data_IF_959889303207
#
_entry.id   IF_959889303207
#
_cell.length_a   1.000
_cell.length_b   1.000
_cell.length_c   1.000
_cell.angle_alpha   90.00
_cell.angle_beta   90.00
_cell.angle_gamma   90.00
#
_symmetry.space_group_name_H-M   'P 1'
#
loop_
_entity.id
_entity.type
_entity.pdbx_description
1 polymer ?
#
# COMPACT_ATOMS: atom_id res chain seq x y z
N UNK A 1 -19.36 -38.04 61.94
CA UNK A 1 -18.60 -37.12 60.52
C UNK A 1 -20.06 -36.33 59.49
N UNK A 2 -19.79 -34.95 59.65
CA UNK A 2 -21.57 -34.60 60.13
C UNK A 2 -22.19 -34.24 59.11
N UNK A 3 -23.37 -33.53 59.94
CA UNK A 3 -24.28 -32.34 59.17
C UNK A 3 -25.06 -32.34 57.97
N UNK A 4 -25.96 -32.16 58.36
CA UNK A 4 -26.79 -30.72 57.77
C UNK A 4 -28.21 -30.89 58.24
N UNK A 5 -28.31 -29.83 59.43
CA UNK A 5 -29.42 -29.79 60.20
C UNK A 5 -30.97 -28.90 59.25
N UNK A 6 -32.00 -28.78 59.07
CA UNK A 6 -33.47 -28.71 58.43
C UNK A 6 -34.06 -28.13 59.73
N UNK A 7 -33.88 -26.15 59.43
CA UNK A 7 -35.38 -26.14 60.38
C UNK A 7 -36.58 -25.23 59.72
N UNK A 8 -37.85 -25.48 60.15
CA UNK A 8 -38.69 -25.08 59.87
C UNK A 8 -39.22 -23.67 60.33
N UNK A 9 -39.39 -22.64 59.47
CA UNK A 9 -40.54 -21.74 59.16
C UNK A 9 -40.59 -20.67 60.77
N UNK A 10 -40.97 -19.53 61.27
CA UNK A 10 -41.93 -18.53 61.04
C UNK A 10 -42.03 -17.82 60.65
N UNK A 11 -42.83 -16.94 59.76
CA UNK A 11 -42.89 -15.62 59.39
C UNK A 11 -43.60 -14.58 60.39
N UNK A 12 -43.29 -13.09 60.44
CA UNK A 12 -43.67 -12.46 60.99
C UNK A 12 -43.80 -10.89 59.92
N UNK A 13 -44.90 -10.75 59.64
CA UNK A 13 -44.71 -9.20 58.96
C UNK A 13 -44.99 -8.20 59.91
N UNK A 14 -44.14 -7.37 59.75
CA UNK A 14 -44.71 -5.83 60.00
C UNK A 14 -44.38 -4.85 58.66
N UNK A 15 -45.46 -4.19 58.50
CA UNK A 15 -45.60 -3.14 57.78
C UNK A 15 -44.78 -2.07 58.61
N UNK A 16 -43.77 -1.54 57.39
CA UNK A 16 -43.57 -0.35 57.89
C UNK A 16 -43.13 0.45 56.62
N UNK A 17 -44.44 1.39 56.58
CA UNK A 17 -45.06 2.94 55.53
C UNK A 17 -44.00 3.71 55.62
N UNK A 18 -42.75 3.57 54.70
CA UNK A 18 -42.14 4.78 54.56
C UNK A 18 -42.07 5.68 53.55
N UNK A 19 -42.26 6.90 53.70
CA UNK A 19 -42.96 8.00 52.45
C UNK A 19 -41.72 7.92 51.84
N UNK A 20 -41.94 7.82 50.41
CA UNK A 20 -40.86 8.19 49.15
C UNK A 20 -40.92 9.52 48.94
N UNK A 21 -40.25 10.34 49.73
CA UNK A 21 -39.49 11.51 49.33
C UNK A 21 -39.09 11.40 48.14
N UNK A 22 -39.44 11.28 46.85
CA UNK A 22 -38.53 11.45 45.75
C UNK A 22 -38.16 12.82 45.59
N UNK A 23 -37.33 13.30 46.07
CA UNK A 23 -36.04 14.32 45.75
C UNK A 23 -35.57 14.35 44.63
N UNK A 24 -35.97 14.58 43.17
CA UNK A 24 -35.63 14.44 42.17
C UNK A 24 -34.46 15.43 42.01
N UNK A 25 -33.24 15.50 42.05
CA UNK A 25 -32.23 16.38 41.98
C UNK A 25 -31.90 16.06 40.63
N UNK A 26 -32.21 17.41 39.79
CA UNK A 26 -32.08 17.75 38.59
C UNK A 26 -30.45 17.85 38.54
N UNK A 27 -29.95 17.03 37.95
CA UNK A 27 -28.29 16.92 38.08
C UNK A 27 -28.79 17.91 36.32
N UNK A 28 -28.24 19.17 36.35
CA UNK A 28 -27.81 19.79 35.52
C UNK A 28 -26.88 18.80 34.54
N UNK A 29 -27.15 19.13 33.16
CA UNK A 29 -26.54 18.54 31.84
C UNK A 29 -25.22 19.30 31.93
N UNK A 30 -24.07 18.28 32.53
CA UNK A 30 -23.04 19.12 32.11
C UNK A 30 -22.46 19.04 31.18
N UNK A 31 -22.29 20.58 30.62
CA UNK A 31 -21.97 20.94 29.31
C UNK A 31 -20.59 20.25 29.41
N UNK A 32 -21.07 18.96 27.98
CA UNK A 32 -19.36 18.49 27.12
C UNK A 32 -18.95 19.49 26.66
N UNK A 33 -17.93 20.17 27.50
CA UNK A 33 -17.07 21.24 26.14
C UNK A 33 -16.61 20.16 25.16
N UNK A 34 -17.38 20.54 23.89
CA UNK A 34 -17.55 20.31 22.29
C UNK A 34 -15.73 20.24 22.56
N UNK A 35 -14.95 19.31 22.84
CA UNK A 35 -13.50 19.60 22.53
C UNK A 35 -13.90 18.46 20.71
N UNK A 36 -14.10 19.69 19.82
CA UNK A 36 -13.83 18.96 18.30
C UNK A 36 -12.33 18.38 18.30
N UNK A 37 -12.24 16.87 17.96
CA UNK A 37 -11.30 16.38 17.97
C UNK A 37 -10.24 17.11 16.90
N UNK A 38 -9.02 18.31 16.98
CA UNK A 38 -8.38 18.03 16.06
C UNK A 38 -8.32 17.29 14.67
N UNK A 39 -8.19 17.82 13.85
CA UNK A 39 -7.52 17.13 12.91
C UNK A 39 -5.90 16.15 13.12
N UNK A 40 -5.59 15.15 12.51
CA UNK A 40 -4.64 15.22 12.88
C UNK A 40 -3.28 15.52 12.19
N UNK A 41 -2.19 15.20 12.32
CA UNK A 41 -1.15 16.09 11.78
C UNK A 41 -1.19 15.68 10.25
N UNK A 42 -0.62 16.31 9.44
CA UNK A 42 -0.48 15.94 7.93
C UNK A 42 0.40 14.97 7.71
N UNK A 43 0.30 13.95 7.01
CA UNK A 43 1.73 12.85 7.15
C UNK A 43 2.24 13.26 5.28
N UNK A 44 3.64 13.09 5.53
CA UNK A 44 4.49 12.88 4.09
C UNK A 44 4.91 11.45 3.49
N UNK A 45 4.05 11.16 2.78
CA UNK A 45 4.82 9.70 1.92
C UNK A 45 5.75 9.81 0.52
N UNK A 46 6.53 9.35 0.94
CA UNK A 46 7.41 9.58 -0.44
C UNK A 46 7.34 8.44 -1.13
N UNK A 47 7.57 8.38 -2.20
CA UNK A 47 7.77 7.68 -3.24
C UNK A 47 9.05 7.57 -4.11
N UNK A 48 9.74 6.20 -4.15
CA UNK A 48 11.16 6.04 -5.26
C UNK A 48 10.81 4.87 -6.12
N UNK A 49 10.93 4.90 -7.54
CA UNK A 49 11.01 3.07 -7.98
C UNK A 49 10.86 3.57 -9.40
N UNK A 50 10.52 3.19 -10.50
CA UNK A 50 10.99 2.89 -11.63
C UNK A 50 9.58 3.83 -12.32
N UNK A 51 9.21 3.38 -14.05
CA UNK A 51 8.15 4.34 -14.76
C UNK A 51 7.14 3.41 -14.17
N UNK A 52 6.92 2.46 -13.76
CA UNK A 52 5.31 2.28 -13.00
C UNK A 52 5.02 2.73 -11.83
N UNK A 53 5.82 3.77 -11.28
CA UNK A 53 5.40 4.46 -10.20
C UNK A 53 5.54 5.80 -10.31
N UNK A 54 6.04 6.29 -11.22
CA UNK A 54 6.36 7.43 -11.63
C UNK A 54 5.23 8.35 -12.14
N UNK A 55 5.64 9.98 -12.37
CA UNK A 55 4.53 11.02 -12.61
C UNK A 55 4.97 10.75 -14.07
N UNK A 56 3.53 11.53 -14.63
CA UNK A 56 4.16 11.36 -15.97
C UNK A 56 2.99 12.80 -16.54
N UNK A 57 3.55 13.91 -17.25
CA UNK A 57 2.36 15.13 -17.72
C UNK A 57 1.47 14.82 -17.82
N UNK A 58 0.07 15.94 -17.79
CA UNK A 58 -1.01 16.14 -18.14
C UNK A 58 -0.85 15.70 -19.85
N UNK A 59 -1.75 14.72 -19.86
CA UNK A 59 -1.96 14.35 -21.44
C UNK A 59 -1.29 13.19 -21.87
N UNK A 60 -0.20 13.06 -21.20
CA UNK A 60 0.29 11.95 -21.00
C UNK A 60 -0.33 10.43 -21.40
N UNK A 61 0.02 9.43 -22.18
CA UNK A 61 -1.15 8.35 -22.42
C UNK A 61 -0.41 7.59 -20.90
N UNK A 62 0.59 7.17 -20.37
CA UNK A 62 1.24 6.74 -19.89
C UNK A 62 0.70 7.36 -17.89
N UNK A 63 0.29 6.44 -17.35
CA UNK A 63 0.43 6.41 -15.41
C UNK A 63 1.16 5.57 -14.60
N UNK A 64 1.95 6.49 -13.67
CA UNK A 64 2.33 5.44 -12.67
C UNK A 64 1.64 5.27 -11.85
N UNK A 65 1.33 4.16 -11.06
CA UNK A 65 0.52 3.79 -9.85
C UNK A 65 0.83 4.91 -8.75
N UNK A 66 2.01 5.37 -8.49
CA UNK A 66 2.25 6.28 -7.70
C UNK A 66 1.55 7.56 -8.04
N UNK A 67 1.20 7.97 -9.31
CA UNK A 67 0.74 9.15 -9.11
C UNK A 67 -0.68 9.12 -8.92
N UNK A 68 -1.21 7.99 -8.80
CA UNK A 68 -2.91 8.15 -8.75
C UNK A 68 -3.46 7.08 -7.20
N UNK A 69 -2.11 7.11 -6.87
CA UNK A 69 -2.38 6.38 -5.10
C UNK A 69 -2.92 7.87 -4.45
N UNK A 70 -2.64 8.54 -4.48
CA UNK A 70 -3.16 9.70 -3.58
C UNK A 70 -5.10 10.02 -3.90
N UNK A 71 -5.60 9.46 -4.53
CA UNK A 71 -6.88 9.25 -4.66
C UNK A 71 -7.42 8.49 -3.76
N UNK A 72 -6.46 7.26 -3.06
CA UNK A 72 -6.73 6.52 -2.41
C UNK A 72 -6.26 6.81 -1.14
N UNK A 73 -6.04 7.78 -0.62
CA UNK A 73 -4.81 8.18 0.59
C UNK A 73 -6.27 9.02 1.50
N UNK A 74 -5.81 8.77 2.90
CA UNK A 74 -6.57 9.71 3.71
C UNK A 74 -6.06 11.41 3.37
N UNK A 75 -7.17 12.11 3.54
CA UNK A 75 -6.72 13.51 2.75
C UNK A 75 -5.67 14.44 3.36
N UNK A 76 -5.00 14.33 4.54
CA UNK A 76 -3.85 14.72 5.09
C UNK A 76 -2.86 13.95 5.00
N UNK A 77 -2.48 13.17 3.77
CA UNK A 77 -1.64 12.66 3.47
C UNK A 77 -1.06 13.04 1.95
N UNK A 78 0.57 13.47 2.18
CA UNK A 78 0.51 14.28 1.22
C UNK A 78 1.98 13.19 0.61
N UNK A 79 1.86 12.95 -1.07
CA UNK A 79 2.74 12.53 -1.82
C UNK A 79 3.87 12.97 -2.24
N UNK A 80 5.20 13.15 -2.03
CA UNK A 80 6.01 13.18 -2.85
C UNK A 80 6.83 12.37 -3.44
N UNK A 81 6.53 11.94 -4.93
CA UNK A 81 6.52 10.97 -5.97
C UNK A 81 7.66 11.55 -6.43
N UNK A 82 8.99 11.09 -5.70
CA UNK A 82 10.23 10.70 -6.94
C UNK A 82 10.65 9.89 -7.96
N UNK A 83 10.04 8.63 -7.65
CA UNK A 83 9.90 7.55 -8.67
C UNK A 83 10.79 8.19 -10.26
N UNK A 84 11.54 7.38 -10.75
CA UNK A 84 11.66 7.65 -12.41
C UNK A 84 11.81 6.71 -13.60
N UNK A 85 11.89 7.14 -14.79
CA UNK A 85 11.54 6.07 -15.56
C UNK A 85 13.15 5.67 -16.04
N UNK A 86 13.22 4.39 -16.28
CA UNK A 86 14.19 3.38 -16.78
C UNK A 86 14.99 3.28 -15.36
N UNK A 87 14.65 3.27 -14.02
CA UNK A 87 15.65 3.20 -12.93
C UNK A 87 15.61 1.92 -11.98
N UNK A 88 16.39 1.71 -11.47
CA UNK A 88 16.59 0.23 -11.09
C UNK A 88 17.37 0.68 -9.85
N UNK A 89 17.72 -0.51 -9.04
CA UNK A 89 18.10 -0.46 -7.38
C UNK A 89 19.39 0.06 -7.75
N UNK A 90 20.26 0.07 -8.89
CA UNK A 90 21.92 0.70 -8.70
C UNK A 90 21.70 2.16 -9.45
N UNK A 91 20.86 2.07 -10.37
CA UNK A 91 20.84 3.31 -11.36
C UNK A 91 20.09 4.64 -11.25
N UNK A 92 18.94 4.11 -9.76
CA UNK A 92 18.49 5.33 -9.25
C UNK A 92 19.08 6.75 -8.52
N UNK A 93 19.03 7.83 -9.56
CA UNK A 93 20.28 9.03 -9.16
C UNK A 93 20.04 9.70 -7.85
N UNK A 94 21.31 9.48 -7.05
CA UNK A 94 21.54 10.02 -5.57
C UNK A 94 21.03 11.30 -5.60
N UNK A 95 20.92 12.87 -6.49
CA UNK A 95 20.12 13.13 -6.33
C UNK A 95 18.22 13.22 -5.87
N UNK A 96 17.82 12.50 -6.48
CA UNK A 96 16.54 12.51 -6.09
C UNK A 96 16.67 11.64 -4.44
N UNK A 97 16.97 10.87 -4.47
CA UNK A 97 17.68 10.22 -3.39
C UNK A 97 17.56 11.17 -2.07
N UNK A 98 18.89 11.44 -2.52
CA UNK A 98 18.63 12.69 -1.25
C UNK A 98 17.91 14.16 -1.07
N UNK A 99 16.89 14.38 -2.16
CA UNK A 99 15.82 15.10 -2.11
C UNK A 99 14.49 14.57 -1.48
N UNK A 100 14.36 13.51 -1.49
CA UNK A 100 13.62 12.21 -0.42
C UNK A 100 13.63 12.54 0.97
N UNK A 101 15.11 11.99 1.35
CA UNK A 101 15.95 11.99 2.64
C UNK A 101 15.82 13.29 3.42
N UNK A 102 15.81 14.55 2.83
CA UNK A 102 16.07 16.03 2.95
C UNK A 102 14.40 16.90 3.40
N UNK A 103 13.38 15.96 2.74
CA UNK A 103 12.21 16.37 2.88
C UNK A 103 11.50 15.42 4.06
N UNK A 104 12.01 14.98 5.25
CA UNK A 104 12.18 13.96 6.33
C UNK A 104 10.77 13.50 6.49
N UNK A 105 10.00 12.47 5.23
CA UNK A 105 8.81 12.11 4.88
C UNK A 105 8.33 10.88 6.12
N UNK A 106 7.64 10.73 6.96
CA UNK A 106 7.19 9.58 7.54
C UNK A 106 7.21 8.28 7.30
N UNK A 107 6.71 8.71 5.90
CA UNK A 107 7.14 7.10 5.27
C UNK A 107 8.02 6.97 3.86
N UNK A 108 8.71 6.55 3.34
CA UNK A 108 9.22 5.68 2.01
C UNK A 108 9.05 4.53 1.40
N UNK A 109 8.30 4.94 0.84
CA UNK A 109 7.85 3.13 -0.31
C UNK A 109 8.49 3.35 -1.30
N UNK A 110 9.50 1.92 -1.41
CA UNK A 110 10.78 1.79 -2.30
C UNK A 110 10.07 0.68 -3.11
N UNK A 111 10.14 0.86 -4.36
CA UNK A 111 9.60 -0.15 -5.76
C UNK A 111 10.54 -0.26 -6.82
N UNK A 112 11.56 -1.06 -6.65
CA UNK A 112 12.35 -1.39 -8.32
C UNK A 112 12.44 -3.09 -8.75
N UNK A 113 12.84 -3.37 -9.68
CA UNK A 113 13.11 -4.87 -10.00
C UNK A 113 12.87 -4.57 -11.54
N UNK A 114 12.02 -4.02 -12.41
CA UNK A 114 11.48 -4.08 -14.04
C UNK A 114 12.90 -4.12 -14.11
N UNK A 115 13.50 -2.88 -13.99
CA UNK A 115 14.56 -2.41 -15.00
C UNK A 115 16.71 -3.48 -14.15
N UNK A 116 15.92 -3.75 -12.92
CA UNK A 116 16.84 -4.72 -12.49
C UNK A 116 17.12 -5.27 -13.07
N UNK A 117 15.77 -6.33 -13.25
CA UNK A 117 15.56 -7.77 -14.46
C UNK A 117 16.63 -7.61 -15.69
N UNK A 118 16.95 -6.35 -16.29
CA UNK A 118 17.02 -6.49 -17.98
C UNK A 118 18.54 -7.44 -17.87
N UNK A 119 18.77 -7.23 -19.52
CA UNK A 119 20.01 -8.31 -19.87
C UNK A 119 21.29 -8.02 -18.66
N UNK A 120 22.35 -8.79 -18.34
CA UNK A 120 23.17 -8.05 -17.47
C UNK A 120 24.50 -7.59 -18.33
N UNK A 121 24.27 -6.97 -19.36
CA UNK A 121 25.06 -5.94 -20.63
C UNK A 121 24.88 -4.28 -19.85
N UNK A 122 22.78 -4.37 -19.29
CA UNK A 122 22.57 -3.50 -19.42
C UNK A 122 22.85 -2.41 -17.66
N UNK A 123 23.28 -1.03 -17.93
CA UNK A 123 23.77 -0.16 -16.90
C UNK A 123 23.15 -0.75 -15.74
N UNK A 124 21.94 -0.54 -16.00
CA UNK A 124 20.77 -0.58 -15.00
C UNK A 124 20.34 -1.57 -14.28
N UNK A 125 20.95 -2.86 -14.79
CA UNK A 125 20.76 -4.30 -14.61
C UNK A 125 21.49 -4.99 -13.46
N UNK A 126 20.85 -5.60 -12.32
CA UNK A 126 21.26 -6.19 -11.18
C UNK A 126 21.21 -7.47 -10.97
N UNK A 127 21.58 -8.14 -9.88
CA UNK A 127 21.31 -9.79 -9.97
C UNK A 127 20.69 -9.52 -8.47
N UNK A 128 19.41 -10.48 -8.67
CA UNK A 128 18.58 -10.83 -7.44
C UNK A 128 18.91 -11.23 -6.29
N UNK A 129 20.08 -12.10 -6.33
CA UNK A 129 20.30 -12.78 -5.24
C UNK A 129 21.34 -11.70 -4.40
N UNK A 130 22.66 -10.53 -4.91
CA UNK A 130 23.67 -10.17 -4.71
C UNK A 130 23.09 -8.77 -4.83
N UNK A 131 23.82 -8.17 -5.33
CA UNK A 131 23.60 -6.45 -5.66
C UNK A 131 22.39 -5.69 -5.58
N UNK A 132 21.11 -6.42 -6.05
CA UNK A 132 19.72 -6.00 -5.94
C UNK A 132 19.15 -6.19 -4.57
N UNK A 133 20.25 -6.97 -3.67
CA UNK A 133 19.83 -7.74 -2.21
C UNK A 133 20.39 -6.22 -1.58
N UNK A 134 21.53 -6.12 -1.61
CA UNK A 134 22.27 -4.85 -1.31
C UNK A 134 22.20 -3.70 -1.16
N UNK A 135 21.80 -3.13 -2.12
CA UNK A 135 20.56 -1.79 -3.04
C UNK A 135 19.67 -1.81 -1.75
N UNK A 136 18.80 -2.70 -1.56
CA UNK A 136 17.42 -2.57 -1.02
C UNK A 136 18.22 -2.07 0.56
N UNK A 137 18.75 -3.03 1.16
CA UNK A 137 19.34 -2.96 2.38
C UNK A 137 19.89 -1.69 3.04
N UNK A 138 20.48 -0.87 1.51
CA UNK A 138 21.13 0.48 1.74
C UNK A 138 20.02 1.25 2.04
N UNK A 139 18.88 0.95 0.99
CA UNK A 139 17.69 2.50 1.15
C UNK A 139 17.12 2.13 2.23
N UNK A 140 16.60 1.26 3.15
CA UNK A 140 15.81 0.75 4.14
C UNK A 140 16.60 1.61 5.02
N UNK A 141 18.12 1.22 5.38
CA UNK A 141 18.90 1.76 6.42
C UNK A 141 19.69 3.40 6.35
N UNK A 142 18.81 4.15 5.28
CA UNK A 142 19.08 5.46 4.60
C UNK A 142 17.89 5.89 5.14
N UNK A 143 16.91 5.15 4.91
CA UNK A 143 15.75 6.05 5.02
C UNK A 143 15.22 5.73 6.38
N UNK A 144 15.84 5.07 7.53
CA UNK A 144 15.31 4.81 8.90
C UNK A 144 16.55 5.75 9.69
N UNK A 145 17.72 6.00 8.72
CA UNK A 145 19.06 7.21 9.42
C UNK A 145 18.19 8.37 9.57
N UNK A 146 17.36 8.57 8.14
CA UNK A 146 16.44 9.54 8.10
C UNK A 146 15.34 10.08 9.29
N UNK A 147 15.15 8.98 9.88
CA UNK A 147 13.67 8.98 10.74
C UNK A 147 12.58 8.41 10.01
N UNK A 148 12.34 8.34 8.77
CA UNK A 148 11.19 7.84 7.80
C UNK A 148 11.08 6.01 8.34
N UNK A 149 9.75 5.80 8.36
CA UNK A 149 9.90 4.52 7.81
C UNK A 149 9.93 3.91 6.35
N UNK A 150 10.83 2.99 6.28
CA UNK A 150 10.76 2.17 4.92
C UNK A 150 9.23 1.30 5.10
N UNK A 151 8.80 1.38 3.32
CA UNK A 151 8.17 0.06 3.13
C UNK A 151 8.94 -0.64 1.61
N UNK A 152 8.89 -1.46 1.87
CA UNK A 152 9.05 -2.34 0.44
C UNK A 152 7.85 -2.84 -0.20
N UNK A 153 7.90 -2.26 -1.55
CA UNK A 153 6.91 -2.92 -2.44
C UNK A 153 7.25 -3.38 -3.58
N UNK A 154 7.09 -4.96 -3.53
CA UNK A 154 7.48 -5.49 -4.53
C UNK A 154 7.08 -5.10 -5.81
N UNK A 155 7.78 -5.50 -7.06
CA UNK A 155 7.51 -4.91 -8.49
C UNK A 155 6.41 -5.26 -8.82
N UNK A 156 5.54 -4.77 -9.43
CA UNK A 156 4.41 -4.85 -10.16
C UNK A 156 4.57 -5.63 -11.06
N UNK A 157 3.42 -6.87 -11.56
CA UNK A 157 3.48 -8.26 -12.48
C UNK A 157 3.15 -7.63 -13.69
N UNK A 158 3.97 -8.07 -14.23
CA UNK A 158 3.84 -7.81 -15.90
C UNK A 158 2.78 -8.39 -16.80
N UNK A 159 1.96 -7.52 -17.52
CA UNK A 159 0.93 -8.07 -17.96
C UNK A 159 1.39 -9.22 -19.27
N UNK A 160 2.65 -10.28 -19.46
CA UNK A 160 2.93 -10.74 -20.46
C UNK A 160 2.33 -12.42 -19.70
N UNK A 161 1.83 -12.69 -20.78
CA UNK A 161 0.88 -14.17 -21.37
C UNK A 161 1.63 -14.86 -22.63
N UNK A 162 1.05 -16.40 -21.89
CA UNK A 162 2.06 -17.38 -22.65
C UNK A 162 0.78 -18.42 -22.40
N UNK A 163 -0.12 -19.05 -23.76
CA UNK A 163 -0.92 -19.86 -23.36
C UNK A 163 -2.10 -19.85 -22.58
N UNK A 164 -2.29 -18.30 -22.10
CA UNK A 164 -3.67 -17.71 -21.30
C UNK A 164 -2.78 -17.50 -20.23
N UNK A 165 -1.70 -18.32 -19.98
CA UNK A 165 -0.95 -17.61 -18.37
C UNK A 165 0.14 -16.72 -18.33
N UNK A 166 -0.18 -16.00 -17.33
CA UNK A 166 0.74 -14.99 -16.75
C UNK A 166 2.28 -15.86 -16.90
N UNK A 167 2.75 -15.23 -17.11
CA UNK A 167 4.21 -15.42 -17.40
C UNK A 167 4.92 -14.91 -15.92
N UNK A 168 6.11 -15.23 -15.17
CA UNK A 168 6.74 -14.26 -14.28
C UNK A 168 8.22 -14.35 -14.37
N UNK A 169 8.35 -13.59 -14.76
CA UNK A 169 10.14 -13.25 -14.95
C UNK A 169 10.40 -12.17 -13.78
N UNK A 170 9.55 -11.52 -13.25
CA UNK A 170 9.78 -10.76 -11.98
C UNK A 170 10.22 -11.54 -10.39
N UNK A 171 9.52 -12.46 -10.53
CA UNK A 171 9.40 -13.69 -9.41
C UNK A 171 10.99 -13.44 -8.47
N UNK A 172 12.03 -13.67 -9.24
CA UNK A 172 13.33 -13.48 -8.61
C UNK A 172 13.36 -12.10 -7.57
N UNK A 173 13.39 -11.09 -8.09
CA UNK A 173 13.50 -9.93 -7.68
C UNK A 173 12.31 -9.53 -6.02
N UNK A 174 11.16 -9.97 -6.74
CA UNK A 174 10.14 -9.98 -5.90
C UNK A 174 10.52 -10.73 -4.86
N UNK A 175 10.81 -11.69 -4.67
CA UNK A 175 11.31 -13.19 -4.07
C UNK A 175 12.68 -12.75 -3.03
N UNK A 176 13.44 -11.71 -3.73
CA UNK A 176 14.58 -11.59 -3.33
C UNK A 176 14.15 -10.03 -2.25
N UNK A 177 13.57 -9.21 -2.46
CA UNK A 177 12.68 -7.98 -2.01
C UNK A 177 12.01 -8.30 -0.45
N UNK A 178 11.15 -9.80 -1.02
CA UNK A 178 10.55 -10.67 0.41
C UNK A 178 11.42 -10.99 1.20
N UNK A 179 12.44 -11.61 0.94
CA UNK A 179 14.15 -11.23 1.81
C UNK A 179 14.55 -10.34 2.85
N UNK A 180 14.50 -9.30 2.08
CA UNK A 180 15.18 -8.55 2.58
C UNK A 180 14.06 -7.84 3.82
N UNK A 181 13.20 -7.62 2.98
CA UNK A 181 11.94 -7.25 4.40
C UNK A 181 11.85 -8.24 5.20
N UNK A 182 11.79 -9.32 5.59
CA UNK A 182 12.17 -10.22 6.52
C UNK A 182 13.34 -9.89 7.27
N UNK A 183 14.54 -10.10 6.64
CA UNK A 183 15.98 -9.99 7.26
C UNK A 183 15.61 -8.47 7.97
N UNK A 184 15.25 -7.48 7.58
CA UNK A 184 15.36 -5.95 7.88
C UNK A 184 14.11 -5.90 8.90
N UNK A 185 13.50 -7.06 8.74
CA UNK A 185 11.96 -6.21 9.67
C UNK A 185 11.37 -5.37 8.92
N UNK A 186 11.27 -5.08 7.56
CA UNK A 186 10.31 -3.53 7.02
C UNK A 186 9.29 -4.11 6.48
N UNK A 187 8.77 -3.08 6.86
CA UNK A 187 6.75 -3.88 6.14
C UNK A 187 7.10 -4.00 4.63
N UNK A 188 6.07 -4.90 4.20
CA UNK A 188 6.37 -5.26 2.70
C UNK A 188 4.75 -5.22 1.93
N UNK A 189 4.53 -4.26 0.80
CA UNK A 189 3.48 -4.27 0.11
C UNK A 189 3.53 -4.98 -0.89
N UNK A 190 3.07 -7.09 -1.11
CA UNK A 190 3.64 -7.63 -1.94
C UNK A 190 2.69 -7.41 -3.26
N UNK A 191 2.97 -6.37 -3.54
CA UNK A 191 1.93 -5.78 -4.79
C UNK A 191 2.24 -7.11 -6.15
N UNK A 192 3.64 -7.22 -6.46
CA UNK A 192 3.61 -8.63 -7.04
C UNK A 192 2.52 -9.64 -7.50
N UNK A 193 2.32 -10.20 -5.85
CA UNK A 193 1.46 -11.31 -6.02
C UNK A 193 0.14 -10.68 -6.14
N UNK A 194 -0.23 -9.44 -5.49
CA UNK A 194 -1.61 -8.93 -5.83
C UNK A 194 -1.58 -8.73 -7.13
N UNK A 195 -0.92 -8.18 -7.85
CA UNK A 195 -1.20 -8.36 -9.23
C UNK A 195 -1.61 -9.24 -10.02
N UNK A 196 -0.96 -10.10 -10.17
CA UNK A 196 -0.43 -11.42 -10.64
C UNK A 196 -1.39 -12.14 -10.63
N UNK A 197 -2.37 -11.92 -9.12
CA UNK A 197 -3.94 -12.74 -8.63
C UNK A 197 -4.98 -11.93 -9.65
N UNK A 198 -4.91 -10.57 -9.60
CA UNK A 198 -5.45 -9.66 -10.50
C UNK A 198 -5.57 -10.07 -12.03
N UNK A 199 -4.06 -9.98 -12.58
CA UNK A 199 -4.11 -10.42 -13.96
C UNK A 199 -5.12 -12.00 -14.40
N UNK A 200 -4.36 -12.72 -13.43
CA UNK A 200 -4.85 -13.79 -13.91
C UNK A 200 -6.32 -14.41 -13.48
N UNK A 201 -6.60 -13.79 -12.61
CA UNK A 201 -8.42 -13.65 -12.29
C UNK A 201 -9.19 -13.15 -13.71
N UNK A 202 -8.47 -11.79 -14.23
CA UNK A 202 -9.65 -11.08 -15.59
C UNK A 202 -9.04 -11.92 -16.64
N UNK A 203 -7.65 -12.52 -16.80
CA UNK A 203 -7.31 -12.41 -17.92
C UNK A 203 -6.29 -11.64 -18.82
N UNK A 204 -6.28 -11.77 -19.95
CA UNK A 204 -5.49 -10.85 -20.52
C UNK A 204 -6.17 -10.20 -21.27
N UNK A 205 -7.44 -10.41 -22.01
CA UNK A 205 -8.10 -9.84 -22.87
C UNK A 205 -8.67 -8.99 -22.11
N UNK A 206 -9.54 -8.51 -21.03
CA UNK A 206 -10.33 -7.96 -20.09
C UNK A 206 -9.13 -6.74 -19.97
N UNK A 207 -7.94 -7.08 -19.59
CA UNK A 207 -6.95 -6.16 -19.10
C UNK A 207 -6.48 -5.53 -20.43
N UNK A 208 -6.78 -5.51 -21.34
CA UNK A 208 -5.36 -5.27 -22.85
C UNK A 208 -5.29 -3.80 -22.53
N UNK A 209 -6.01 -3.28 -22.18
CA UNK A 209 -6.48 -1.41 -22.52
C UNK A 209 -5.75 -0.94 -21.23
N UNK A 210 -5.42 -1.58 -19.96
CA UNK A 210 -4.69 -1.39 -19.13
C UNK A 210 -3.38 -0.88 -18.88
N UNK A 211 -2.18 -1.79 -20.32
CA UNK A 211 -0.82 -1.56 -20.63
C UNK A 211 -0.99 -0.47 -21.84
N UNK A 212 -0.43 -0.11 -22.44
CA UNK A 212 -0.10 0.57 -23.44
C UNK A 212 0.31 -0.14 -25.06
N UNK A 213 -0.40 -1.46 -24.72
CA UNK A 213 -0.12 -2.45 -25.55
C UNK A 213 -0.12 -2.37 -27.10
N UNK A 214 -1.43 -1.50 -27.57
CA UNK A 214 -1.92 -0.53 -28.12
C UNK A 214 -1.63 1.02 -28.81
N UNK A 215 -0.53 1.59 -27.77
CA UNK A 215 -0.44 2.95 -28.08
C UNK A 215 0.27 3.28 -29.21
N UNK A 216 -0.22 3.27 -30.68
CA UNK A 216 0.21 4.17 -31.57
C UNK A 216 1.45 4.30 -32.56
N UNK A 217 2.26 2.62 -32.14
CA UNK A 217 3.29 2.23 -33.02
C UNK A 217 2.57 1.36 -33.96
N UNK A 218 2.39 1.42 -35.11
CA UNK A 218 1.86 0.89 -36.29
C UNK A 218 2.65 -0.49 -36.82
N UNK A 219 3.95 0.33 -36.63
CA UNK A 219 5.19 -0.79 -36.81
C UNK A 219 5.73 -1.63 -36.12
N UNK A 220 5.21 -2.08 -34.65
CA UNK A 220 5.77 -3.06 -34.03
C UNK A 220 5.08 -4.61 -34.13
N UNK A 221 6.08 -5.16 -34.88
CA UNK A 221 5.50 -6.72 -34.86
C UNK A 221 6.59 -7.04 -34.16
N UNK A 222 5.79 -7.22 -32.40
CA UNK A 222 5.89 -7.57 -31.36
C UNK A 222 4.99 -7.85 -30.39
N UNK A 223 5.26 -8.61 -29.24
CA UNK A 223 4.04 -7.82 -28.39
C UNK A 223 3.96 -6.86 -27.70
N UNK A 224 2.89 -6.21 -28.00
CA UNK A 224 2.81 -4.69 -27.05
C UNK A 224 3.47 -4.33 -25.58
N UNK A 225 3.45 -3.28 -25.47
CA UNK A 225 3.96 -2.45 -24.21
C UNK A 225 3.06 -3.07 -22.99
N UNK A 226 3.39 -4.09 -22.52
CA UNK A 226 2.52 -5.33 -21.02
C UNK A 226 3.37 -4.31 -20.18
N UNK A 227 4.00 -3.69 -19.91
CA UNK A 227 4.29 -2.89 -18.39
C UNK A 227 4.17 -1.73 -18.13
N UNK A 228 4.31 -1.06 -19.19
CA UNK A 228 3.72 0.39 -18.79
C UNK A 228 1.91 0.57 -18.82
N UNK A 229 1.51 1.60 -17.75
CA UNK A 229 0.21 1.87 -17.73
C UNK A 229 -0.51 2.40 -18.62
N UNK A 230 -1.83 2.32 -19.06
CA UNK A 230 -3.09 3.46 -19.06
C UNK A 230 -3.21 4.60 -17.57
N UNK A 231 -3.94 5.00 -17.71
CA UNK A 231 -4.69 5.93 -16.53
C UNK A 231 -5.36 4.27 -15.69
N UNK A 232 -6.27 4.01 -16.77
CA UNK A 232 -7.36 2.93 -15.61
C UNK A 232 -6.39 1.76 -15.21
N UNK A 233 -5.02 1.41 -15.72
CA UNK A 233 -4.37 0.41 -15.35
C UNK A 233 -3.52 0.57 -14.05
N UNK A 234 -2.79 1.93 -14.31
CA UNK A 234 -2.67 2.21 -12.71
C UNK A 234 -3.43 2.64 -11.80
N UNK A 235 -4.63 3.14 -12.01
CA UNK A 235 -5.32 3.46 -10.92
C UNK A 235 -5.72 1.84 -10.44
N UNK A 236 -5.86 1.05 -11.50
CA UNK A 236 -6.10 -0.82 -10.49
C UNK A 236 -4.66 -1.18 -9.56
N UNK A 237 -3.81 -0.90 -10.09
CA UNK A 237 -2.73 -1.15 -9.11
C UNK A 237 -2.61 0.05 -8.01
N UNK A 238 -2.29 1.01 -8.17
CA UNK A 238 -2.41 1.91 -6.96
C UNK A 238 -3.79 1.40 -5.87
N UNK A 239 -5.12 0.94 -6.56
CA UNK A 239 -6.00 0.18 -5.54
C UNK A 239 -5.13 -1.04 -4.90
N UNK A 240 -4.50 -1.44 -5.35
CA UNK A 240 -4.01 -3.20 -4.91
C UNK A 240 -2.86 -2.26 -3.85
N UNK A 241 -2.30 -1.31 -4.39
CA UNK A 241 -1.37 -0.90 -3.42
C UNK A 241 -2.38 -0.35 -1.88
N UNK A 242 -3.14 0.41 -1.91
CA UNK A 242 -4.07 0.72 -1.08
C UNK A 242 -4.60 -0.29 -0.14
N UNK A 243 -5.11 -1.01 -0.78
CA UNK A 243 -5.68 -1.88 -0.17
C UNK A 243 -4.81 -3.06 1.30
N UNK A 244 -3.38 -2.66 0.71
CA UNK A 244 -2.54 -3.09 1.85
C UNK A 244 -2.29 -2.06 2.86
N UNK A 245 -2.79 -0.75 2.83
CA UNK A 245 -1.74 0.10 3.90
C UNK A 245 -2.85 0.35 5.05
N UNK A 246 -3.74 -0.48 5.41
CA UNK A 246 -4.39 -0.53 6.53
C UNK A 246 -3.58 -1.26 7.72
N UNK A 247 -2.74 -2.39 7.00
CA UNK A 247 -1.98 -3.29 7.68
C UNK A 247 -0.29 -2.69 8.13
N UNK A 248 0.01 -1.82 7.13
CA UNK A 248 1.24 -0.77 7.17
C UNK A 248 0.96 0.20 8.39
N UNK A 249 -0.30 1.17 8.11
CA UNK A 249 -0.48 1.81 8.71
C UNK A 249 -2.06 2.21 8.79
N UNK A 250 -2.39 2.63 9.55
CA UNK A 250 -4.20 3.04 9.26
C UNK A 250 -4.70 4.14 8.94
N UNK A 251 -3.57 5.44 9.48
CA UNK A 251 -3.16 6.55 9.09
C UNK A 251 -3.43 6.99 7.57
N UNK A 252 -2.72 5.96 6.97
CA UNK A 252 -2.57 5.98 5.55
C UNK A 252 -3.79 6.29 4.67
N UNK A 253 -4.88 5.34 5.00
CA UNK A 253 -5.72 5.37 4.31
C UNK A 253 -7.49 5.81 5.05
N UNK A 254 -7.29 6.33 6.37
CA UNK A 254 -8.48 7.32 6.43
C UNK A 254 -9.87 6.50 6.88
N UNK A 255 -10.76 6.62 7.23
CA UNK A 255 -12.26 5.61 7.29
C UNK A 255 -12.58 5.57 6.54
N UNK A 256 -12.15 5.76 5.01
CA UNK A 256 -12.89 5.63 3.81
C UNK A 256 -12.81 4.01 3.56
N UNK A 257 -13.92 3.56 3.30
CA UNK A 257 -14.09 2.31 2.61
C UNK A 257 -13.35 2.22 1.19
N UNK A 258 -12.12 1.39 0.79
CA UNK A 258 -11.93 1.38 -0.27
C UNK A 258 -12.34 0.78 -0.99
N UNK A 259 -13.51 0.89 -2.15
CA UNK A 259 -14.58 0.59 -2.73
C UNK A 259 -14.26 -0.66 -3.05
N UNK A 260 -14.65 -1.95 -2.56
CA UNK A 260 -14.15 -3.42 -3.23
C UNK A 260 -14.72 -2.98 -5.33
N UNK A 261 -13.77 -2.84 -5.76
CA UNK A 261 -13.90 -2.94 -7.54
C UNK A 261 -15.37 -3.42 -7.57
N UNK A 262 -16.04 -2.78 -8.43
CA UNK A 262 -17.00 -3.10 -8.52
C UNK A 262 -17.06 -4.39 -9.58
N UNK A 263 -17.49 -5.50 -9.56
CA UNK A 263 -17.25 -6.42 -10.74
C UNK A 263 -16.61 -6.11 -11.88
N UNK A 264 -15.86 -6.36 -12.74
CA UNK A 264 -15.75 -5.76 -14.08
C UNK A 264 -16.48 -7.44 -14.51
N UNK A 265 -17.43 -7.48 -14.74
CA UNK A 265 -18.69 -8.51 -15.35
C UNK A 265 -17.84 -8.83 -16.48
N UNK A 266 -17.27 -10.14 -16.69
CA UNK A 266 -16.84 -10.60 -18.16
C UNK A 266 -17.94 -10.08 -19.55
#
# INVERSE_FOLDING_TARGET
MPSFLICIHKAVTTACLSLLLAGALHAAPAAASGVTPSAPPPLTLALVGDSTVANYPPGHPRRGWGQLLPEFLAPNVNVLNEARGGRSTKSFEAKYWTRVLSAKPDFIFIQFGHNDSHAKDKPEATDAATDYRDNLRRYVTEARAAGATPVLVTPVSRRTFRKGQLTDRLAPYADAMRIVATETKTPLVDLHKSSADLFTRLGEAATDDWTLNNAGQPDQTGPGDRTHFTETGAREIARLVAEALPAIDPRLVGATVIPSGSAVSP
#
